data_IF_445141767148
#
_entry.id   IF_445141767148
#
_cell.length_a   1.000
_cell.length_b   1.000
_cell.length_c   1.000
_cell.angle_alpha   90.00
_cell.angle_beta   90.00
_cell.angle_gamma   90.00
#
_symmetry.space_group_name_H-M   'P 1'
#
loop_
_entity.id
_entity.type
_entity.pdbx_description
1 polymer ?
#
# COMPACT_ATOMS: atom_id res chain seq x y z
N UNK A 1 15.70 -7.86 -84.62
CA UNK A 1 16.90 -8.51 -83.75
C UNK A 1 15.50 -7.93 -82.19
N UNK A 2 14.32 -8.71 -81.69
CA UNK A 2 14.10 -8.48 -80.43
C UNK A 2 15.38 -8.56 -79.35
N UNK A 3 15.72 -7.79 -78.53
CA UNK A 3 16.46 -7.95 -77.18
C UNK A 3 15.95 -8.49 -75.67
N UNK A 4 16.69 -9.05 -75.47
CA UNK A 4 16.52 -10.34 -74.73
C UNK A 4 16.24 -9.46 -73.17
N UNK A 5 14.94 -9.93 -72.18
CA UNK A 5 14.75 -9.00 -70.73
C UNK A 5 15.68 -9.45 -70.17
N UNK A 6 15.92 -8.20 -69.53
CA UNK A 6 17.06 -8.48 -68.23
C UNK A 6 16.30 -9.80 -67.06
N UNK A 7 17.22 -10.62 -66.99
CA UNK A 7 17.40 -11.55 -65.90
C UNK A 7 18.23 -10.92 -64.40
N UNK A 8 17.04 -10.58 -63.49
CA UNK A 8 18.23 -10.33 -62.23
C UNK A 8 19.11 -11.22 -61.32
N UNK A 9 19.85 -11.68 -61.22
CA UNK A 9 20.25 -12.82 -60.31
C UNK A 9 19.56 -13.28 -59.33
N UNK A 10 19.30 -14.29 -59.26
CA UNK A 10 18.13 -15.05 -57.77
C UNK A 10 19.77 -14.38 -56.72
N UNK A 11 20.76 -14.38 -56.97
CA UNK A 11 21.92 -14.70 -56.08
C UNK A 11 21.99 -12.94 -55.12
N UNK A 12 21.63 -11.69 -55.75
CA UNK A 12 21.40 -10.37 -55.33
C UNK A 12 20.00 -10.73 -53.91
N UNK A 13 18.96 -11.17 -54.74
CA UNK A 13 17.56 -11.13 -53.96
C UNK A 13 17.84 -11.27 -52.99
N UNK A 14 18.93 -13.16 -52.68
CA UNK A 14 18.52 -13.68 -51.66
C UNK A 14 19.76 -12.90 -50.26
N UNK A 15 20.50 -12.35 -51.16
CA UNK A 15 21.66 -11.79 -50.06
C UNK A 15 20.76 -11.01 -49.41
N UNK A 16 20.41 -9.94 -50.20
CA UNK A 16 19.20 -8.56 -49.58
C UNK A 16 18.08 -9.26 -48.25
N UNK A 17 17.39 -10.28 -48.75
CA UNK A 17 16.75 -11.17 -47.94
C UNK A 17 17.27 -11.40 -46.50
N UNK A 18 18.15 -12.34 -46.29
CA UNK A 18 19.38 -12.12 -45.22
C UNK A 18 19.33 -10.91 -44.89
N UNK A 19 20.17 -10.04 -45.34
CA UNK A 19 20.26 -9.21 -44.64
C UNK A 19 19.32 -8.21 -43.99
N UNK A 20 17.78 -7.81 -44.62
CA UNK A 20 16.87 -7.53 -44.08
C UNK A 20 16.12 -8.59 -42.49
N UNK A 21 16.53 -9.58 -43.08
CA UNK A 21 15.90 -10.46 -41.84
C UNK A 21 17.11 -10.35 -40.87
N UNK A 22 18.16 -10.50 -41.44
CA UNK A 22 19.14 -10.14 -39.88
C UNK A 22 18.92 -8.85 -39.15
N UNK A 23 18.86 -7.36 -39.70
CA UNK A 23 19.06 -6.24 -39.18
C UNK A 23 17.44 -6.19 -38.82
N UNK A 24 16.25 -7.02 -38.75
CA UNK A 24 14.80 -6.80 -38.41
C UNK A 24 15.52 -7.64 -37.03
N UNK A 25 15.76 -9.12 -36.83
CA UNK A 25 16.01 -10.01 -35.73
C UNK A 25 16.70 -8.68 -34.86
N UNK A 26 18.26 -7.69 -34.79
CA UNK A 26 18.94 -6.90 -34.41
C UNK A 26 17.97 -6.01 -33.45
N UNK A 27 17.05 -5.30 -34.64
CA UNK A 27 16.14 -4.43 -34.25
C UNK A 27 14.74 -4.69 -33.08
N UNK A 28 14.37 -5.84 -33.08
CA UNK A 28 13.58 -6.03 -32.51
C UNK A 28 14.23 -6.87 -31.51
N UNK A 29 15.36 -7.82 -31.16
CA UNK A 29 16.43 -8.08 -29.91
C UNK A 29 16.66 -6.31 -29.13
N UNK A 30 16.76 -5.05 -30.35
CA UNK A 30 17.70 -4.34 -28.94
C UNK A 30 15.91 -3.75 -28.66
N UNK A 31 14.69 -4.07 -29.02
CA UNK A 31 13.68 -3.11 -28.75
C UNK A 31 13.43 -4.00 -27.50
N UNK A 32 13.47 -5.48 -27.49
CA UNK A 32 13.63 -6.20 -26.17
C UNK A 32 14.29 -5.69 -25.49
N UNK A 33 15.44 -5.15 -25.70
CA UNK A 33 16.60 -5.09 -24.35
C UNK A 33 16.49 -3.57 -23.59
N UNK A 34 15.74 -2.73 -24.44
CA UNK A 34 15.19 -1.77 -24.25
C UNK A 34 14.08 -1.61 -23.39
N UNK A 35 13.09 -2.35 -24.17
CA UNK A 35 11.48 -3.02 -22.99
C UNK A 35 11.88 -3.28 -21.32
N UNK A 36 13.29 -4.84 -21.49
CA UNK A 36 13.63 -5.20 -20.54
C UNK A 36 14.21 -4.06 -19.27
N UNK A 37 15.36 -3.45 -19.76
CA UNK A 37 16.12 -2.29 -19.41
C UNK A 37 15.50 -1.30 -18.85
N UNK A 38 14.36 -1.06 -19.36
CA UNK A 38 13.29 0.00 -18.83
C UNK A 38 12.50 -0.23 -18.09
N UNK A 39 11.92 -1.78 -17.84
CA UNK A 39 11.22 -2.12 -16.86
C UNK A 39 11.84 -2.47 -15.73
N UNK A 40 13.15 -2.81 -15.87
CA UNK A 40 14.47 -3.03 -14.77
C UNK A 40 15.07 -2.09 -14.02
N UNK A 41 15.08 -0.97 -14.87
CA UNK A 41 15.65 1.17 -14.58
C UNK A 41 13.72 0.71 -14.27
N UNK A 42 13.98 0.72 -13.06
CA UNK A 42 12.76 1.95 -12.49
C UNK A 42 12.42 3.62 -12.76
N UNK A 43 11.34 3.65 -13.91
CA UNK A 43 11.15 4.68 -14.59
C UNK A 43 10.42 5.75 -13.37
N UNK A 44 10.16 5.57 -12.16
CA UNK A 44 10.46 6.73 -11.39
C UNK A 44 11.51 7.81 -11.44
N UNK A 45 12.73 7.17 -11.71
CA UNK A 45 14.04 8.03 -11.08
C UNK A 45 14.83 8.58 -11.91
N UNK A 46 14.26 8.21 -13.37
CA UNK A 46 14.61 9.51 -14.52
C UNK A 46 13.79 11.04 -14.64
N UNK A 47 12.60 10.61 -14.25
CA UNK A 47 11.40 11.79 -14.26
C UNK A 47 11.85 13.15 -13.04
N UNK A 48 12.72 12.57 -11.93
CA UNK A 48 12.68 13.51 -10.85
C UNK A 48 13.88 14.55 -11.34
N UNK A 49 14.63 14.23 -12.66
CA UNK A 49 15.84 15.08 -13.42
C UNK A 49 14.86 16.25 -14.02
N UNK A 50 13.70 15.78 -14.83
CA UNK A 50 13.18 17.17 -15.28
C UNK A 50 12.16 17.79 -15.19
N UNK A 51 11.97 18.11 -13.64
CA UNK A 51 11.14 18.78 -12.74
C UNK A 51 9.44 18.69 -13.37
N UNK A 52 8.82 17.57 -13.49
CA UNK A 52 7.29 17.48 -14.07
C UNK A 52 7.07 16.91 -12.96
N UNK A 53 5.92 17.94 -12.08
CA UNK A 53 5.27 17.87 -10.68
C UNK A 53 4.03 16.60 -11.26
N UNK A 54 4.18 15.79 -12.16
CA UNK A 54 3.07 14.85 -12.21
C UNK A 54 3.39 13.54 -12.87
N UNK A 55 3.77 12.52 -11.95
CA UNK A 55 3.65 11.20 -11.95
C UNK A 55 2.27 10.94 -12.49
N UNK A 56 2.61 10.83 -13.74
CA UNK A 56 1.39 10.30 -14.68
C UNK A 56 0.90 8.74 -14.01
N UNK A 57 0.20 8.18 -13.32
CA UNK A 57 0.03 7.17 -12.55
C UNK A 57 -1.17 6.63 -13.54
N UNK A 58 -0.32 5.03 -14.20
CA UNK A 58 -0.94 4.69 -15.22
C UNK A 58 -2.11 3.67 -13.83
N UNK A 59 -3.50 3.90 -14.12
CA UNK A 59 -4.80 3.16 -14.00
C UNK A 59 -4.45 1.46 -13.99
N UNK A 60 -3.67 1.17 -13.05
CA UNK A 60 -3.87 -0.17 -12.85
C UNK A 60 -5.21 -0.96 -12.71
N UNK A 61 -6.09 -0.86 -13.33
CA UNK A 61 -8.00 -1.41 -13.49
C UNK A 61 -7.64 -2.86 -12.48
N UNK A 62 -7.58 -2.80 -10.73
CA UNK A 62 -7.51 -3.50 -9.90
C UNK A 62 -8.88 -4.43 -9.75
N UNK A 63 -9.70 -4.45 -10.58
CA UNK A 63 -10.90 -4.93 -10.51
C UNK A 63 -10.84 -6.46 -10.26
N UNK A 64 -10.02 -7.28 -9.83
CA UNK A 64 -9.69 -8.46 -9.43
C UNK A 64 -10.27 -8.17 -8.03
N UNK A 65 -11.66 -9.42 -7.80
CA UNK A 65 -11.45 -9.56 -6.79
C UNK A 65 -11.20 -10.64 -5.67
N UNK A 66 -9.71 -9.88 -5.15
CA UNK A 66 -8.89 -10.69 -4.64
C UNK A 66 -9.57 -11.43 -3.27
N UNK A 67 -9.27 -12.78 -3.21
CA UNK A 67 -9.69 -13.64 -1.77
C UNK A 67 -9.37 -13.03 -0.59
N UNK A 68 -9.69 -12.83 0.45
CA UNK A 68 -9.15 -12.17 1.81
C UNK A 68 -8.33 -13.14 2.75
N UNK A 69 -7.14 -12.62 2.58
CA UNK A 69 -6.41 -13.68 3.75
C UNK A 69 -6.62 -12.93 5.41
N UNK A 70 -6.45 -14.08 5.59
CA UNK A 70 -6.31 -14.20 7.45
C UNK A 70 -4.89 -13.87 8.27
N UNK A 71 -5.18 -12.69 8.43
CA UNK A 71 -4.16 -12.49 9.66
C UNK A 71 -4.08 -13.12 10.96
N UNK A 72 -3.62 -14.29 11.28
CA UNK A 72 -4.00 -14.53 12.91
C UNK A 72 -3.45 -13.53 14.08
N UNK A 73 -2.39 -12.29 13.40
CA UNK A 73 -1.32 -11.81 14.41
C UNK A 73 -2.82 -10.71 14.87
N UNK A 74 -3.71 -10.56 14.83
CA UNK A 74 -4.23 -9.36 14.89
C UNK A 74 -6.29 -9.69 15.30
N UNK A 75 -6.92 -10.09 16.21
CA UNK A 75 -7.99 -10.50 17.02
C UNK A 75 -9.35 -9.60 17.07
N UNK A 76 -10.28 -9.32 16.52
CA UNK A 76 -11.19 -8.45 16.60
C UNK A 76 -11.70 -8.68 18.75
N UNK A 77 -11.63 -7.46 18.71
CA UNK A 77 -11.95 -7.25 20.37
C UNK A 77 -13.55 -8.07 20.99
N UNK A 78 -14.08 -7.63 19.50
CA UNK A 78 -15.70 -8.09 19.69
C UNK A 78 -15.89 -9.98 19.87
N UNK A 79 -15.69 -10.08 18.36
CA UNK A 79 -15.57 -11.42 18.11
C UNK A 79 -14.70 -12.64 18.41
N UNK A 80 -13.29 -12.14 18.61
CA UNK A 80 -12.41 -12.94 18.95
C UNK A 80 -12.04 -13.34 18.08
N UNK A 81 -12.63 -13.23 16.35
CA UNK A 81 -12.02 -13.70 14.98
C UNK A 81 -10.86 -12.81 14.54
N UNK A 82 -9.61 -13.91 13.75
CA UNK A 82 -8.59 -13.20 12.70
C UNK A 82 -9.07 -12.17 12.07
N UNK A 83 -8.30 -10.90 11.76
CA UNK A 83 -8.61 -10.00 10.86
C UNK A 83 -8.32 -10.73 9.10
N UNK A 84 -9.37 -10.68 8.26
CA UNK A 84 -9.24 -10.80 7.33
C UNK A 84 -9.37 -9.34 6.23
N UNK A 85 -8.22 -9.64 5.32
CA UNK A 85 -7.60 -8.24 4.69
C UNK A 85 -6.94 -8.87 4.17
N UNK A 86 -7.03 -8.02 2.43
CA UNK A 86 -5.92 -8.58 1.26
C UNK A 86 -6.13 -6.83 0.57
N UNK A 87 -5.31 -6.23 0.65
CA UNK A 87 -4.82 -5.11 -0.45
C UNK A 87 -3.98 -5.15 -1.48
N UNK A 88 -4.21 -4.45 -2.34
CA UNK A 88 -3.63 -4.46 -3.57
C UNK A 88 -2.54 -3.02 -3.86
N UNK A 89 -3.16 -1.99 -4.40
CA UNK A 89 -2.25 -0.64 -3.88
C UNK A 89 -2.45 -0.49 -3.34
N UNK A 90 -1.51 0.50 -2.29
CA UNK A 90 -1.72 0.46 -0.65
C UNK A 90 -0.92 1.78 -0.46
N UNK A 91 -1.49 2.87 -0.09
CA UNK A 91 -0.92 4.12 0.70
C UNK A 91 -1.33 4.07 1.54
N UNK A 92 0.37 4.60 2.46
CA UNK A 92 0.59 4.74 3.64
C UNK A 92 0.88 6.00 4.27
N UNK A 93 -0.07 6.69 4.71
CA UNK A 93 -0.39 8.12 4.83
C UNK A 93 0.39 8.48 6.06
N UNK A 94 1.96 9.55 6.14
CA UNK A 94 2.04 9.93 7.53
C UNK A 94 1.79 10.92 8.31
N UNK A 95 1.75 10.86 9.36
CA UNK A 95 1.43 11.87 10.19
C UNK A 95 2.03 12.86 10.14
N UNK A 96 3.27 13.77 9.46
CA UNK A 96 3.83 14.40 9.39
C UNK A 96 3.59 15.78 9.32
N UNK A 97 3.65 16.90 9.67
CA UNK A 97 3.11 18.35 9.02
C UNK A 97 4.17 18.46 7.71
N UNK A 98 4.76 17.92 7.09
CA UNK A 98 5.20 18.19 5.65
C UNK A 98 4.34 17.62 4.52
N UNK A 99 3.29 17.02 5.38
CA UNK A 99 1.75 16.28 4.59
C UNK A 99 1.01 17.84 4.48
N UNK A 100 1.29 19.02 5.03
CA UNK A 100 0.45 19.98 4.69
C UNK A 100 0.62 20.75 3.16
N UNK A 101 -0.24 21.25 2.60
CA UNK A 101 -0.18 22.17 1.81
C UNK A 101 0.53 20.92 -0.35
N UNK A 102 0.88 19.61 0.12
CA UNK A 102 0.77 19.07 -0.80
C UNK A 102 0.03 18.47 -1.61
N UNK A 103 -1.21 18.83 -1.69
CA UNK A 103 -2.27 18.46 -2.53
C UNK A 103 -2.83 17.25 -3.26
N UNK A 104 -1.84 15.97 -2.58
CA UNK A 104 -2.12 14.58 -2.90
C UNK A 104 -2.90 13.74 -2.60
N UNK A 105 -3.68 14.56 -1.95
CA UNK A 105 -5.16 13.59 -1.19
C UNK A 105 -5.99 12.66 -2.60
N UNK A 106 -5.89 13.04 -3.83
CA UNK A 106 -7.00 12.72 -5.06
C UNK A 106 -5.78 11.45 -5.18
N UNK A 107 -4.31 11.47 -5.25
CA UNK A 107 -3.68 10.13 -5.45
C UNK A 107 -3.95 9.20 -4.88
N UNK A 108 -3.46 9.70 -3.13
CA UNK A 108 -3.92 8.64 -2.49
C UNK A 108 -5.11 7.81 -2.38
N UNK A 109 -6.19 8.49 -2.67
CA UNK A 109 -7.37 8.08 -2.42
C UNK A 109 -7.81 7.34 -3.87
N UNK A 110 -7.07 7.25 -4.86
CA UNK A 110 -6.71 6.24 -5.40
C UNK A 110 -6.15 5.00 -5.48
N UNK A 111 -6.05 4.56 -3.96
CA UNK A 111 -5.49 3.41 -3.74
C UNK A 111 -6.40 2.41 -3.13
N UNK A 112 -6.33 0.93 -3.10
CA UNK A 112 -7.25 0.15 -2.90
C UNK A 112 -7.54 -0.10 -1.59
N UNK A 113 -6.14 0.30 -0.68
CA UNK A 113 -6.16 0.79 1.01
C UNK A 113 -5.37 1.40 1.42
N UNK A 114 -5.59 2.14 2.02
CA UNK A 114 -5.18 3.57 2.79
C UNK A 114 -5.16 3.37 4.03
N UNK A 115 -3.66 3.90 4.27
CA UNK A 115 -3.09 3.10 5.79
C UNK A 115 -2.98 4.83 6.88
N UNK A 116 -3.44 4.48 7.89
CA UNK A 116 -3.04 6.02 8.52
C UNK A 116 -2.68 5.44 10.10
N UNK A 117 -1.97 6.29 10.84
CA UNK A 117 -1.54 6.07 12.20
C UNK A 117 -2.60 6.69 13.26
N UNK A 118 -2.08 6.45 14.14
CA UNK A 118 -3.22 7.26 15.60
C UNK A 118 -4.22 7.75 15.52
N UNK A 119 -4.25 9.32 15.53
CA UNK A 119 -5.21 9.86 15.64
C UNK A 119 -5.32 10.77 14.58
N UNK A 120 -4.53 10.73 13.93
CA UNK A 120 -4.42 11.65 12.35
C UNK A 120 -5.86 12.00 12.10
N UNK A 121 -6.22 13.27 11.89
CA UNK A 121 -7.26 13.44 10.92
C UNK A 121 -7.05 13.66 9.77
N UNK A 122 -8.55 13.17 9.23
CA UNK A 122 -8.66 13.69 7.93
C UNK A 122 -9.40 14.66 7.08
N UNK A 123 -10.45 14.83 8.33
CA UNK A 123 -11.46 16.07 7.87
C UNK A 123 -10.74 17.70 8.35
N UNK A 124 -10.91 18.83 7.36
CA UNK A 124 -9.68 19.77 7.20
C UNK A 124 -8.60 19.65 6.01
N UNK A 125 -8.01 17.90 6.03
CA UNK A 125 -6.82 18.20 4.96
C UNK A 125 -7.35 17.43 4.10
N UNK A 126 -8.35 17.16 3.72
CA UNK A 126 -8.57 16.04 2.51
C UNK A 126 -7.91 16.47 1.08
N UNK A 127 -7.54 18.02 0.78
CA UNK A 127 -7.21 18.38 -0.24
C UNK A 127 -5.05 17.50 -0.36
N UNK A 128 -4.90 17.38 0.83
CA UNK A 128 -3.38 17.03 0.99
C UNK A 128 -3.27 15.46 1.36
N UNK A 129 -3.64 14.86 2.58
CA UNK A 129 -4.08 13.87 2.77
C UNK A 129 -5.18 12.61 2.49
N UNK A 130 -6.16 13.07 1.84
CA UNK A 130 -6.97 12.67 0.98
C UNK A 130 -8.13 11.75 2.05
N UNK A 131 -9.25 11.81 1.85
CA UNK A 131 -10.78 11.69 2.78
C UNK A 131 -10.68 9.95 3.37
N UNK A 132 -10.07 8.87 2.60
CA UNK A 132 -10.78 7.88 2.48
C UNK A 132 -9.53 7.21 4.12
N UNK A 133 -10.11 6.12 4.87
CA UNK A 133 -9.19 5.13 5.34
C UNK A 133 -9.47 3.73 5.82
N UNK A 134 -8.64 2.97 5.27
CA UNK A 134 -8.97 1.74 5.10
C UNK A 134 -8.88 1.39 6.82
N UNK A 135 -7.38 1.16 6.61
CA UNK A 135 -6.82 0.72 7.70
C UNK A 135 -6.36 2.12 8.85
N UNK A 136 -6.09 1.68 10.17
CA UNK A 136 -5.61 2.66 11.21
C UNK A 136 -5.15 2.17 12.57
N UNK A 137 -3.58 2.17 12.40
CA UNK A 137 -2.43 1.35 13.49
C UNK A 137 -2.83 2.31 14.37
N UNK A 138 -2.99 2.21 15.66
CA UNK A 138 -3.04 2.94 16.82
C UNK A 138 -2.35 2.20 17.34
N UNK A 139 -1.06 3.20 18.59
CA UNK A 139 -0.45 3.02 19.97
C UNK A 139 -1.48 3.28 20.41
N UNK A 140 -1.34 2.04 21.82
CA UNK A 140 -2.22 1.88 23.00
C UNK A 140 -2.47 3.56 23.60
N UNK A 141 -0.88 4.09 23.33
CA UNK A 141 -1.11 5.38 24.45
C UNK A 141 -2.08 6.68 23.62
N UNK A 142 -2.55 5.82 22.01
CA UNK A 142 -2.88 7.06 21.58
C UNK A 142 -4.98 6.71 21.32
N UNK A 143 -5.00 5.61 21.94
CA UNK A 143 -6.30 5.33 22.25
C UNK A 143 -7.37 6.50 22.87
N UNK A 144 -6.72 6.57 24.15
CA UNK A 144 -7.64 7.88 24.68
C UNK A 144 -7.52 9.12 23.92
N UNK A 145 -6.74 9.35 23.26
CA UNK A 145 -7.02 10.51 22.18
C UNK A 145 -8.32 10.18 21.15
N UNK A 146 -8.20 9.03 20.64
CA UNK A 146 -9.17 8.32 19.73
C UNK A 146 -10.98 8.89 20.38
N UNK A 147 -10.77 8.54 21.96
CA UNK A 147 -11.77 8.66 22.82
C UNK A 147 -12.19 9.85 22.99
N UNK A 148 -11.79 10.69 22.34
CA UNK A 148 -11.84 12.20 22.75
C UNK A 148 -13.00 12.66 21.71
N UNK A 149 -13.46 12.35 20.43
CA UNK A 149 -14.12 11.95 19.21
C UNK A 149 -14.76 10.86 18.56
N UNK A 150 -15.37 9.76 19.47
CA UNK A 150 -15.44 8.35 19.15
C UNK A 150 -16.78 8.56 17.95
N UNK A 151 -17.03 9.81 17.92
CA UNK A 151 -18.05 9.76 16.74
C UNK A 151 -17.43 9.98 15.58
N UNK A 152 -16.45 11.03 15.36
CA UNK A 152 -15.70 11.00 13.76
C UNK A 152 -14.78 9.54 13.99
N UNK A 153 -14.42 9.02 14.59
CA UNK A 153 -13.77 7.66 14.43
C UNK A 153 -14.53 6.63 13.86
N UNK A 154 -15.67 6.29 15.50
CA UNK A 154 -16.55 4.63 15.03
C UNK A 154 -17.91 4.99 14.62
N UNK A 155 -18.38 6.20 14.29
CA UNK A 155 -19.64 6.38 13.40
C UNK A 155 -19.18 7.10 12.61
N UNK A 156 -18.35 8.27 12.19
CA UNK A 156 -18.83 8.43 10.85
C UNK A 156 -17.96 7.53 9.79
N UNK A 157 -16.92 7.29 10.17
CA UNK A 157 -15.48 6.40 9.64
C UNK A 157 -15.78 4.72 10.16
N UNK A 158 -17.31 4.42 10.06
CA UNK A 158 -17.58 2.93 10.80
C UNK A 158 -17.16 1.81 9.35
N UNK A 159 -16.09 2.11 7.88
CA UNK A 159 -15.93 1.19 7.22
C UNK A 159 -14.50 0.69 7.61
N UNK A 160 -13.63 2.08 8.63
CA UNK A 160 -12.32 2.22 9.05
C UNK A 160 -12.00 0.92 10.16
N UNK A 161 -11.20 -0.01 9.35
CA UNK A 161 -10.45 -0.60 10.39
C UNK A 161 -9.28 -0.32 11.52
N UNK A 162 -9.76 -0.61 12.68
CA UNK A 162 -8.41 0.07 13.84
C UNK A 162 -7.68 -1.02 14.25
N UNK A 163 -6.72 -1.13 14.37
CA UNK A 163 -5.52 -2.37 14.97
C UNK A 163 -4.65 -1.24 16.00
N UNK A 164 -5.12 -2.02 16.85
CA UNK A 164 -4.50 -1.17 18.11
C UNK A 164 -3.36 -1.84 18.56
N UNK A 165 -1.91 -1.86 18.94
CA UNK A 165 -0.80 -2.07 19.69
C UNK A 165 -0.58 -1.57 21.01
N UNK A 166 -0.22 -2.57 21.50
CA UNK A 166 0.65 -1.88 23.10
C UNK A 166 1.33 -2.80 23.54
N UNK A 167 2.14 -2.30 24.78
CA UNK A 167 2.59 -3.68 25.53
C UNK A 167 1.63 -4.35 26.33
N UNK A 168 2.32 -5.35 27.12
CA UNK A 168 0.68 -6.40 27.40
C UNK A 168 -0.09 -6.08 28.56
N UNK A 169 0.72 -5.02 29.69
CA UNK A 169 0.43 -5.02 30.81
C UNK A 169 -1.41 -4.14 30.63
N UNK A 170 -1.05 -2.87 29.51
CA UNK A 170 -1.84 -2.12 29.15
C UNK A 170 -3.15 -3.03 28.62
N UNK A 171 -2.69 -3.66 27.82
CA UNK A 171 -3.44 -5.05 26.68
C UNK A 171 -4.05 -6.49 27.30
N UNK A 172 -3.81 -6.30 28.48
CA UNK A 172 -4.48 -7.78 29.22
C UNK A 172 -6.12 -7.91 28.94
N UNK A 173 -6.56 -9.12 28.56
CA UNK A 173 -7.72 -9.26 28.53
C UNK A 173 -8.72 -9.85 30.08
N UNK A 174 -7.72 -9.72 31.09
CA UNK A 174 -8.12 -10.33 32.46
C UNK A 174 -8.75 -9.49 33.29
N UNK A 175 -9.14 -8.22 32.61
CA UNK A 175 -9.90 -7.29 33.57
C UNK A 175 -9.10 -5.71 33.81
N UNK A 176 -7.47 -6.45 33.91
CA UNK A 176 -6.38 -5.66 34.61
C UNK A 176 -5.48 -4.82 33.36
N UNK A 177 -6.25 -4.84 31.83
CA UNK A 177 -5.56 -3.99 30.78
C UNK A 177 -6.14 -3.12 30.70
N UNK A 178 -6.21 -1.88 31.06
CA UNK A 178 -6.37 -0.45 31.05
C UNK A 178 -7.11 0.06 29.87
N UNK A 179 -6.19 -0.08 28.52
CA UNK A 179 -6.49 0.23 27.56
C UNK A 179 -7.35 -1.25 26.72
N UNK A 180 -7.51 -2.30 26.66
CA UNK A 180 -7.78 -3.24 26.44
C UNK A 180 -9.63 -2.69 26.62
N UNK A 181 -10.01 -3.09 27.87
CA UNK A 181 -10.97 -2.54 28.77
C UNK A 181 -11.64 -1.19 28.21
N UNK A 182 -11.07 0.31 27.92
CA UNK A 182 -11.21 0.85 27.06
C UNK A 182 -12.47 0.91 25.68
N UNK A 183 -11.11 -0.23 25.17
CA UNK A 183 -11.78 -0.95 23.75
C UNK A 183 -13.06 -1.80 23.92
N UNK A 184 -12.58 -2.49 24.93
CA UNK A 184 -14.15 -3.42 25.22
C UNK A 184 -15.47 -2.71 25.31
N UNK A 185 -15.33 -1.60 26.66
CA UNK A 185 -16.65 -0.38 26.22
C UNK A 185 -16.79 0.34 25.18
N UNK A 186 -15.72 0.60 24.35
CA UNK A 186 -16.17 1.28 23.01
C UNK A 186 -16.58 0.17 21.91
N UNK A 187 -16.28 -0.84 21.69
CA UNK A 187 -17.05 -2.00 20.93
C UNK A 187 -18.42 -2.29 21.32
N UNK A 188 -18.85 -2.22 22.85
CA UNK A 188 -20.20 -2.20 23.20
C UNK A 188 -20.82 -0.85 22.91
N UNK A 189 -20.53 0.03 23.06
CA UNK A 189 -21.00 1.75 22.82
C UNK A 189 -21.43 2.03 20.71
N UNK A 190 -20.05 1.33 20.30
CA UNK A 190 -20.36 1.24 18.85
C UNK A 190 -20.37 -0.04 17.99
N UNK A 191 -21.13 -0.78 18.33
CA UNK A 191 -21.13 -2.59 17.31
C UNK A 191 -20.47 -2.73 15.87
N UNK A 192 -20.56 -1.55 15.51
CA UNK A 192 -20.45 -1.22 13.87
C UNK A 192 -18.95 -1.41 14.20
N UNK A 193 -18.00 -0.79 15.10
CA UNK A 193 -16.83 -0.40 14.97
C UNK A 193 -16.01 -1.96 14.36
N UNK A 194 -15.10 -1.96 13.77
CA UNK A 194 -13.95 -2.94 13.52
C UNK A 194 -12.63 -2.74 14.34
N UNK A 195 -12.65 -2.66 15.45
CA UNK A 195 -11.77 -2.59 16.41
C UNK A 195 -10.85 -4.49 17.08
N UNK A 196 -9.30 -4.37 16.35
CA UNK A 196 -8.65 -5.64 16.60
C UNK A 196 -7.80 -4.76 17.31
N UNK A 197 -7.19 -6.42 18.05
CA UNK A 197 -5.64 -5.89 18.54
C UNK A 197 -4.85 -6.78 18.55
N UNK A 198 -3.57 -6.23 18.39
CA UNK A 198 -1.83 -7.55 17.93
C UNK A 198 -2.02 -8.30 19.59
N UNK A 199 -1.88 -9.27 19.01
CA UNK A 199 -1.36 -10.79 19.76
C UNK A 199 -0.38 -10.69 20.60
N UNK A 200 -0.15 -11.05 21.67
CA UNK A 200 0.91 -10.84 22.19
C UNK A 200 1.99 -11.78 21.48
N UNK A 201 1.69 -13.02 21.16
CA UNK A 201 2.52 -13.46 20.19
C UNK A 201 3.15 -12.73 18.85
N UNK A 202 1.85 -12.00 18.18
CA UNK A 202 2.55 -11.21 17.08
C UNK A 202 3.20 -9.47 17.72
N UNK A 203 3.43 -9.13 19.24
CA UNK A 203 4.01 -8.10 19.26
C UNK A 203 5.32 -8.83 19.77
N UNK A 204 5.49 -10.21 20.75
CA UNK A 204 6.87 -10.81 21.24
C UNK A 204 7.92 -10.65 19.73
N UNK A 205 6.83 -11.19 18.52
CA UNK A 205 7.39 -11.40 17.04
C UNK A 205 8.13 -9.51 16.83
N UNK A 206 7.00 -8.91 16.35
CA UNK A 206 7.60 -7.36 16.39
C UNK A 206 8.67 -6.67 17.22
N UNK A 207 8.75 -7.29 18.33
CA UNK A 207 10.08 -6.62 19.63
C UNK A 207 11.27 -7.97 19.26
N UNK A 208 11.23 -8.92 18.56
CA UNK A 208 12.43 -9.04 18.47
C UNK A 208 13.41 -9.14 17.35
N UNK A 209 12.34 -8.58 16.52
CA UNK A 209 12.51 -8.12 14.80
C UNK A 209 13.18 -6.09 15.60
N UNK A 210 12.21 -5.89 15.56
CA UNK A 210 13.24 -4.68 15.89
C UNK A 210 14.38 -4.63 16.93
N UNK A 211 14.75 -5.82 17.89
CA UNK A 211 16.01 -5.71 18.49
C UNK A 211 17.07 -6.32 17.74
N UNK A 212 16.80 -7.22 16.78
CA UNK A 212 17.40 -8.06 15.59
C UNK A 212 18.37 -7.28 14.59
N UNK A 213 17.04 -5.80 14.28
CA UNK A 213 17.80 -5.01 13.24
C UNK A 213 18.33 -3.74 13.76
N UNK A 214 17.83 -3.14 15.26
CA UNK A 214 18.04 -2.21 15.63
C UNK A 214 19.54 -2.32 16.94
N UNK A 215 19.78 -3.75 17.36
CA UNK A 215 20.55 -3.58 18.58
C UNK A 215 19.98 -3.34 20.11
N UNK A 216 18.43 -2.76 19.81
CA UNK A 216 18.28 -1.95 21.35
C UNK A 216 16.78 -2.80 21.20
N UNK A 217 16.36 -3.19 22.44
CA UNK A 217 15.34 -3.05 23.14
C UNK A 217 14.56 -2.00 22.74
N UNK A 218 12.74 -2.75 22.84
CA UNK A 218 11.64 -1.68 22.54
C UNK A 218 11.24 -0.98 23.87
N UNK A 219 11.69 -1.70 24.82
CA UNK A 219 11.59 -1.12 26.29
C UNK A 219 11.88 0.40 26.98
#
# INVERSE_FOLDING_TARGET
MPEPCPVTPIHEVFSQRKSIVAVSFIAAFLFLIIVRLTNEVNFPLILNCFGQTSVKWIPFSYTQRRTLRTHYGYINVKTQEPLQLDCGLCAIVSNSGQMAAQKVGTEIDQSSCIWRMNNAPTKGYEEDVGKRTTIRVVSHTSVPLLLKNPDYFFREANSTIYVIWGPFRNMRKDGNGIVYNMLKKTVDSYPSAKIYVTTEKRMSYCDAVFKEETGKDRL
#
